data_IF_745745016766
#
_entry.id   IF_745745016766
#
_cell.length_a   1.000
_cell.length_b   1.000
_cell.length_c   1.000
_cell.angle_alpha   90.00
_cell.angle_beta   90.00
_cell.angle_gamma   90.00
#
_symmetry.space_group_name_H-M   'P 1'
#
loop_
_entity.id
_entity.type
_entity.pdbx_description
1 polymer ?
#
# COMPACT_ATOMS: atom_id res chain seq x y z
N UNK A 1 32.26 0.23 -33.83
CA UNK A 1 32.30 1.77 -34.05
C UNK A 1 31.62 2.05 -32.16
N UNK A 2 32.98 2.52 -31.41
CA UNK A 2 32.36 2.89 -29.98
C UNK A 2 32.26 4.11 -29.88
N UNK A 3 30.51 4.16 -29.55
CA UNK A 3 29.83 5.71 -29.60
C UNK A 3 30.54 6.40 -28.63
N UNK A 4 31.37 7.47 -28.83
CA UNK A 4 31.93 8.72 -27.89
C UNK A 4 30.59 9.21 -27.13
N UNK A 5 30.45 8.76 -25.85
CA UNK A 5 29.64 9.21 -24.76
C UNK A 5 30.26 10.52 -24.62
N UNK A 6 29.55 11.85 -25.01
CA UNK A 6 30.24 13.41 -24.46
C UNK A 6 29.67 13.36 -23.37
N UNK A 7 30.63 14.01 -22.74
CA UNK A 7 30.95 14.68 -20.98
C UNK A 7 29.83 15.31 -20.92
N UNK A 8 28.85 16.02 -21.72
CA UNK A 8 27.87 16.27 -21.50
C UNK A 8 26.32 15.76 -21.62
N UNK A 9 26.44 14.50 -21.81
CA UNK A 9 25.01 13.44 -21.86
C UNK A 9 25.49 12.74 -20.61
N UNK A 10 26.82 13.05 -20.15
CA UNK A 10 27.02 12.16 -18.48
C UNK A 10 26.65 13.12 -17.35
N UNK A 11 26.70 14.48 -18.04
CA UNK A 11 26.58 15.39 -16.83
C UNK A 11 25.14 15.57 -16.93
N UNK A 12 24.76 15.59 -17.39
CA UNK A 12 22.63 15.84 -17.91
C UNK A 12 21.98 14.39 -17.49
N UNK A 13 22.75 12.97 -17.74
CA UNK A 13 21.98 12.13 -17.06
C UNK A 13 22.32 11.77 -15.18
N UNK A 14 23.55 12.43 -14.95
CA UNK A 14 23.69 12.83 -13.64
C UNK A 14 22.68 13.81 -12.92
N UNK A 15 22.59 14.30 -13.52
CA UNK A 15 21.66 16.11 -13.30
C UNK A 15 20.45 15.17 -13.04
N UNK A 16 20.00 14.87 -13.65
CA UNK A 16 17.98 13.87 -13.66
C UNK A 16 18.56 12.49 -12.61
N UNK A 17 19.70 12.07 -12.40
CA UNK A 17 19.53 10.62 -11.13
C UNK A 17 19.85 11.76 -9.91
N UNK A 18 20.31 12.96 -9.78
CA UNK A 18 20.54 13.90 -8.65
C UNK A 18 18.80 14.19 -8.93
N UNK A 19 17.79 14.82 -9.26
CA UNK A 19 16.76 14.75 -9.16
C UNK A 19 15.59 14.16 -8.72
N UNK A 20 15.85 12.73 -9.14
CA UNK A 20 15.12 11.77 -8.64
C UNK A 20 15.16 11.21 -7.57
N UNK A 21 16.89 11.16 -7.08
CA UNK A 21 17.69 10.08 -6.37
C UNK A 21 17.82 8.74 -6.16
N UNK A 22 17.16 8.36 -6.96
CA UNK A 22 16.78 6.80 -7.65
C UNK A 22 18.06 6.11 -7.52
N UNK A 23 19.08 6.75 -7.89
CA UNK A 23 20.62 5.86 -8.63
C UNK A 23 21.41 6.27 -6.96
N UNK A 24 20.97 7.19 -6.35
CA UNK A 24 22.03 7.33 -5.20
C UNK A 24 22.43 6.29 -4.60
N UNK A 25 24.01 6.36 -4.37
CA UNK A 25 24.14 5.37 -3.36
C UNK A 25 23.77 5.71 -1.91
N UNK A 26 23.87 7.08 -1.97
CA UNK A 26 23.66 7.85 -0.23
C UNK A 26 21.89 7.09 0.10
N UNK A 27 21.59 7.18 1.37
CA UNK A 27 20.81 7.42 1.78
C UNK A 27 20.02 8.94 1.36
N UNK A 28 18.79 8.82 1.32
CA UNK A 28 18.37 10.15 1.60
C UNK A 28 17.61 10.64 2.86
N UNK A 29 17.31 11.79 2.61
CA UNK A 29 16.28 11.87 4.26
C UNK A 29 15.38 11.32 4.09
N UNK A 30 15.20 10.84 5.63
CA UNK A 30 14.01 9.61 6.12
C UNK A 30 14.01 8.27 5.54
N UNK A 31 15.00 8.20 5.20
CA UNK A 31 15.19 6.20 4.77
C UNK A 31 16.35 6.46 6.35
N UNK A 32 16.06 4.87 6.83
CA UNK A 32 16.68 4.20 7.77
C UNK A 32 17.72 3.64 7.46
N UNK A 33 18.88 3.71 8.32
CA UNK A 33 19.60 3.07 7.71
C UNK A 33 19.97 1.37 8.38
N UNK A 34 18.85 1.60 9.79
CA UNK A 34 18.86 0.46 10.25
C UNK A 34 17.68 -0.62 9.19
N UNK A 35 17.01 -0.26 8.90
CA UNK A 35 15.85 -0.60 8.07
C UNK A 35 16.85 -1.17 6.72
N UNK A 36 17.58 -0.58 6.42
CA UNK A 36 18.62 -1.19 5.21
C UNK A 36 19.34 -2.40 5.33
N UNK A 37 20.08 -2.20 6.80
CA UNK A 37 21.20 -3.54 6.89
C UNK A 37 20.33 -4.45 7.89
N UNK A 38 18.88 -4.26 8.48
CA UNK A 38 18.18 -5.39 8.69
C UNK A 38 17.93 -6.27 7.24
N UNK A 39 17.51 -5.52 6.08
CA UNK A 39 17.65 -6.26 5.09
C UNK A 39 18.54 -6.88 4.54
N UNK A 40 20.07 -6.28 4.21
CA UNK A 40 20.96 -7.37 3.68
C UNK A 40 21.00 -8.39 4.89
N UNK A 41 20.97 -8.28 6.14
CA UNK A 41 20.69 -9.52 7.21
C UNK A 41 19.83 -10.58 7.14
N UNK A 42 18.88 -10.12 6.61
CA UNK A 42 17.76 -10.83 5.51
C UNK A 42 18.14 -11.74 4.71
N UNK A 43 19.01 -10.73 3.78
CA UNK A 43 19.14 -11.85 2.70
C UNK A 43 20.31 -12.91 2.60
N UNK A 44 21.08 -12.42 3.42
CA UNK A 44 22.41 -13.15 3.61
C UNK A 44 21.59 -14.40 4.87
N UNK A 45 20.74 -14.46 5.72
CA UNK A 45 20.38 -15.56 6.18
C UNK A 45 19.64 -16.37 5.41
N UNK A 46 18.16 -15.90 4.49
CA UNK A 46 17.89 -16.31 3.47
C UNK A 46 18.61 -17.14 2.35
N UNK A 47 19.67 -16.73 2.07
CA UNK A 47 20.14 -17.57 1.11
C UNK A 47 21.42 -18.09 1.58
N UNK A 48 21.54 -17.92 2.87
CA UNK A 48 22.49 -18.72 2.91
C UNK A 48 23.42 -18.65 3.19
N UNK A 49 24.17 -17.08 2.86
CA UNK A 49 25.66 -17.07 2.79
C UNK A 49 26.62 -16.77 3.58
N UNK A 50 27.66 -17.53 3.57
CA UNK A 50 29.01 -17.82 4.52
C UNK A 50 30.23 -16.96 3.78
N UNK A 51 30.23 -16.53 2.76
CA UNK A 51 31.51 -15.86 2.37
C UNK A 51 31.24 -14.62 1.60
N UNK A 52 32.22 -13.81 1.82
CA UNK A 52 32.80 -12.72 1.42
C UNK A 52 31.98 -12.15 0.26
N UNK A 53 31.91 -12.72 -0.70
CA UNK A 53 31.48 -12.39 -1.91
C UNK A 53 30.03 -12.74 -1.96
N UNK A 54 29.15 -13.64 -1.30
CA UNK A 54 28.19 -13.42 -1.36
C UNK A 54 27.55 -12.26 -0.68
N UNK A 55 28.17 -11.87 0.55
CA UNK A 55 27.97 -10.73 1.68
C UNK A 55 27.83 -9.26 1.02
N UNK A 56 28.48 -8.84 -0.31
CA UNK A 56 28.78 -8.28 -1.11
C UNK A 56 27.37 -8.25 -2.22
N UNK A 57 27.21 -9.30 -2.93
CA UNK A 57 25.90 -9.49 -3.69
C UNK A 57 24.52 -9.19 -2.53
N UNK A 58 24.61 -9.85 -1.96
CA UNK A 58 23.13 -8.99 -0.52
C UNK A 58 23.30 -7.78 -0.42
N UNK A 59 24.18 -6.90 0.31
CA UNK A 59 24.12 -5.54 -0.18
C UNK A 59 24.03 -4.91 -1.07
N UNK A 60 24.49 -5.25 -2.70
CA UNK A 60 24.09 -4.93 -3.48
C UNK A 60 22.92 -5.25 -3.87
N UNK A 61 21.54 -6.40 -3.71
CA UNK A 61 20.73 -6.33 -3.88
C UNK A 61 19.81 -5.87 -2.95
N UNK A 62 20.11 -5.31 -1.84
CA UNK A 62 19.32 -5.03 -0.90
C UNK A 62 19.57 -2.87 -0.91
N UNK A 63 20.58 -2.69 -1.61
CA UNK A 63 20.72 -1.37 -2.63
C UNK A 63 19.62 -1.73 -3.52
N UNK A 64 19.67 -2.64 -4.61
CA UNK A 64 18.79 -2.84 -5.88
C UNK A 64 16.83 -2.40 -5.15
N UNK A 65 16.80 -3.08 -4.47
CA UNK A 65 15.87 -3.19 -3.59
C UNK A 65 15.29 -1.48 -3.40
N UNK A 66 15.76 -0.51 -2.56
CA UNK A 66 15.98 0.49 -2.24
C UNK A 66 15.36 1.36 -3.17
N UNK A 67 16.39 0.99 -4.59
CA UNK A 67 16.23 1.93 -5.42
C UNK A 67 14.61 1.61 -6.03
N UNK A 68 14.35 0.97 -5.74
CA UNK A 68 12.90 0.62 -6.78
C UNK A 68 12.13 0.65 -5.59
N UNK A 69 12.32 0.52 -4.19
CA UNK A 69 11.08 1.76 -3.39
C UNK A 69 10.90 2.96 -3.80
N UNK A 70 12.50 3.76 -3.91
CA UNK A 70 12.18 4.66 -4.46
C UNK A 70 11.42 6.01 -6.17
N UNK A 71 11.95 4.55 -6.83
CA UNK A 71 11.57 4.91 -7.93
C UNK A 71 9.54 4.50 -7.89
N UNK A 72 9.31 4.36 -7.03
CA UNK A 72 8.04 3.76 -6.71
C UNK A 72 7.33 5.13 -5.92
N UNK A 73 7.70 5.21 -5.00
CA UNK A 73 7.64 6.81 -4.25
C UNK A 73 7.64 7.85 -4.70
N UNK A 74 8.70 8.15 -6.09
CA UNK A 74 8.77 9.05 -7.06
C UNK A 74 7.65 9.01 -8.48
N UNK A 75 7.10 7.74 -8.85
CA UNK A 75 6.19 7.13 -9.63
C UNK A 75 4.72 8.28 -8.55
N UNK A 76 4.64 7.63 -7.56
CA UNK A 76 3.13 7.69 -6.57
C UNK A 76 3.36 9.28 -6.09
N UNK A 77 4.61 9.91 -6.30
CA UNK A 77 4.74 11.56 -6.14
C UNK A 77 4.42 12.34 -7.39
N UNK A 78 5.02 11.63 -8.26
CA UNK A 78 4.36 12.02 -9.62
C UNK A 78 3.08 11.68 -9.86
N UNK A 79 2.61 11.12 -9.54
CA UNK A 79 1.28 10.42 -9.86
C UNK A 79 0.29 11.62 -9.12
N UNK A 80 0.14 12.05 -8.29
CA UNK A 80 -0.33 12.81 -6.99
C UNK A 80 0.10 14.09 -7.67
N UNK A 81 1.48 14.47 -7.90
CA UNK A 81 1.47 16.23 -8.49
C UNK A 81 0.65 16.14 -9.77
N UNK A 82 0.40 15.24 -10.84
CA UNK A 82 -0.03 15.32 -11.94
C UNK A 82 -1.62 15.46 -11.85
N UNK A 83 -2.11 14.89 -10.76
CA UNK A 83 -3.90 15.10 -10.56
C UNK A 83 -4.09 16.46 -9.34
N UNK A 84 -2.62 16.77 -8.62
CA UNK A 84 -2.60 18.24 -8.44
C UNK A 84 -2.67 19.32 -9.59
N UNK A 85 -2.57 19.26 -11.01
CA UNK A 85 -2.97 19.85 -11.73
C UNK A 85 -3.47 21.02 -11.97
N UNK A 86 -3.34 22.10 -12.11
CA UNK A 86 -5.05 22.80 -12.28
C UNK A 86 -5.62 22.07 -14.14
N UNK A 87 -5.22 21.38 -14.92
CA UNK A 87 -5.60 21.52 -16.27
C UNK A 87 -6.29 19.88 -15.53
N UNK A 88 -5.42 18.95 -14.83
CA UNK A 88 -6.63 18.23 -14.62
C UNK A 88 -7.80 18.55 -13.77
N UNK A 89 -7.83 19.39 -12.93
CA UNK A 89 -9.10 20.07 -12.28
C UNK A 89 -9.80 20.39 -13.11
N UNK A 90 -9.32 21.37 -13.68
CA UNK A 90 -10.37 21.87 -15.24
C UNK A 90 -10.67 20.90 -15.69
N UNK A 91 -10.15 19.53 -16.37
CA UNK A 91 -10.65 18.56 -16.98
C UNK A 91 -12.18 18.03 -16.44
N UNK A 92 -11.85 17.76 -14.95
CA UNK A 92 -12.80 16.98 -13.75
C UNK A 92 -13.87 17.91 -14.16
N UNK A 93 -13.78 19.18 -13.90
CA UNK A 93 -14.92 20.25 -13.67
C UNK A 93 -15.71 20.54 -15.06
N UNK A 94 -14.93 20.29 -15.97
CA UNK A 94 -15.36 20.01 -17.72
C UNK A 94 -16.54 19.16 -17.37
N UNK A 95 -15.88 17.86 -17.32
CA UNK A 95 -16.67 16.26 -17.18
C UNK A 95 -17.89 16.30 -16.24
N UNK A 96 -17.84 17.27 -15.21
CA UNK A 96 -18.86 17.42 -14.16
C UNK A 96 -19.72 18.37 -14.95
N UNK A 97 -19.41 19.03 -15.76
CA UNK A 97 -20.23 20.56 -15.62
C UNK A 97 -20.35 21.60 -14.95
N UNK A 98 -19.16 21.52 -13.66
CA UNK A 98 -18.91 22.25 -13.30
C UNK A 98 -18.48 23.94 -14.05
N UNK A 99 -18.69 24.92 -13.07
CA UNK A 99 -17.88 26.08 -13.94
C UNK A 99 -17.28 26.79 -13.53
N UNK A 100 -16.57 27.21 -14.59
CA UNK A 100 -14.81 27.75 -14.31
C UNK A 100 -14.35 27.90 -13.11
N UNK A 101 -15.36 28.66 -12.34
CA UNK A 101 -14.90 29.28 -11.05
C UNK A 101 -15.05 28.25 -10.10
N UNK A 102 -15.88 26.87 -10.03
CA UNK A 102 -15.86 26.16 -9.68
C UNK A 102 -14.72 24.97 -9.53
N UNK A 103 -14.02 24.66 -10.65
CA UNK A 103 -12.85 24.46 -10.73
C UNK A 103 -11.63 24.87 -9.86
N UNK A 104 -11.39 26.60 -9.83
CA UNK A 104 -10.62 26.58 -8.97
C UNK A 104 -10.73 26.96 -7.52
N UNK A 105 -11.66 26.48 -6.87
CA UNK A 105 -12.29 26.46 -5.79
C UNK A 105 -12.16 24.96 -5.26
N UNK A 106 -12.13 23.81 -6.51
CA UNK A 106 -11.97 22.37 -5.99
C UNK A 106 -11.36 22.16 -4.78
N UNK A 107 -11.56 21.81 -3.33
CA UNK A 107 -10.93 21.55 -2.14
C UNK A 107 -10.01 20.41 -2.88
N UNK A 108 -8.64 20.01 -2.18
CA UNK A 108 -7.77 19.10 -2.87
C UNK A 108 -8.06 17.40 -2.46
N UNK A 109 -8.95 17.54 -1.54
CA UNK A 109 -9.66 16.16 -1.00
C UNK A 109 -10.02 15.50 -1.71
N UNK A 110 -11.34 16.10 -3.02
CA UNK A 110 -11.43 15.49 -3.79
C UNK A 110 -10.59 14.49 -4.61
N UNK A 111 -9.04 15.14 -4.95
CA UNK A 111 -7.92 14.19 -5.40
C UNK A 111 -7.14 13.37 -4.73
N UNK A 112 -7.42 13.27 -3.55
CA UNK A 112 -6.61 12.65 -2.59
C UNK A 112 -7.98 11.49 -1.70
N UNK A 113 -7.10 10.59 -1.76
CA UNK A 113 -7.59 9.09 -1.62
C UNK A 113 -8.21 9.25 0.02
N UNK A 114 -8.67 10.42 0.38
CA UNK A 114 -9.11 10.42 2.28
C UNK A 114 -10.26 10.18 2.63
N UNK A 115 -10.10 8.80 3.16
CA UNK A 115 -11.29 8.21 3.36
C UNK A 115 -12.23 9.05 4.67
N UNK A 116 -11.28 9.69 5.85
CA UNK A 116 -11.73 10.52 6.24
C UNK A 116 -12.31 11.98 5.83
N UNK A 117 -11.95 12.52 5.02
CA UNK A 117 -12.79 13.79 4.69
C UNK A 117 -13.48 12.94 3.78
N UNK A 118 -13.82 12.03 3.16
CA UNK A 118 -15.35 11.34 2.62
C UNK A 118 -15.98 10.65 3.83
N UNK A 119 -15.99 10.37 4.83
CA UNK A 119 -16.73 9.85 5.65
C UNK A 119 -17.32 11.15 6.50
N UNK A 120 -16.66 12.54 6.33
CA UNK A 120 -16.94 13.06 6.89
C UNK A 120 -17.78 13.95 5.85
N UNK A 121 -17.53 14.38 4.99
CA UNK A 121 -18.78 14.88 3.94
C UNK A 121 -20.04 13.85 3.92
N UNK A 122 -20.21 12.95 4.01
CA UNK A 122 -21.48 11.84 4.20
C UNK A 122 -21.78 12.12 5.12
N UNK A 123 -21.36 12.20 6.11
CA UNK A 123 -21.90 13.09 7.89
C UNK A 123 -22.86 13.94 7.40
N UNK A 124 -21.92 15.55 6.97
CA UNK A 124 -22.45 16.51 6.83
C UNK A 124 -23.52 16.76 5.21
N UNK A 125 -23.59 15.74 4.36
CA UNK A 125 -24.58 15.40 3.40
C UNK A 125 -25.65 14.71 4.38
N UNK A 126 -25.75 14.08 5.18
CA UNK A 126 -26.65 13.55 5.98
C UNK A 126 -27.60 14.43 6.65
N UNK A 127 -26.65 14.96 7.59
CA UNK A 127 -27.19 16.18 8.19
C UNK A 127 -28.08 17.53 7.74
N UNK A 128 -27.45 17.54 6.40
CA UNK A 128 -27.92 18.51 5.33
C UNK A 128 -29.39 18.10 4.99
N UNK A 129 -29.55 16.85 4.64
CA UNK A 129 -30.86 15.72 3.99
C UNK A 129 -31.86 15.80 5.03
N UNK A 130 -31.22 15.62 6.48
CA UNK A 130 -32.39 15.74 7.56
C UNK A 130 -32.71 17.39 7.66
N UNK A 131 -31.86 18.04 7.61
CA UNK A 131 -32.33 19.38 7.91
C UNK A 131 -33.35 19.94 6.83
N UNK A 132 -33.07 19.21 5.63
CA UNK A 132 -34.45 19.60 4.68
C UNK A 132 -35.73 18.83 4.88
N UNK A 133 -35.49 18.07 5.25
CA UNK A 133 -36.73 17.16 5.91
C UNK A 133 -37.67 18.11 6.86
N UNK A 134 -36.62 18.04 7.75
CA UNK A 134 -37.14 19.21 9.05
C UNK A 134 -37.97 20.37 8.80
N UNK A 135 -37.34 21.05 7.60
CA UNK A 135 -38.07 22.54 6.91
C UNK A 135 -39.45 22.10 6.52
N UNK A 136 -39.18 21.16 5.78
CA UNK A 136 -40.69 20.23 4.59
C UNK A 136 -41.69 19.68 5.74
N UNK A 137 -41.16 19.68 7.07
CA UNK A 137 -42.33 19.02 8.02
C UNK A 137 -42.25 19.26 9.36
N UNK A 138 -41.76 20.62 9.35
CA UNK A 138 -42.05 21.44 10.92
C UNK A 138 -42.88 21.26 11.32
N UNK A 139 -42.92 20.90 12.87
CA UNK A 139 -43.42 20.87 14.00
C UNK A 139 -42.93 21.21 14.84
N UNK A 140 -43.56 21.31 16.48
CA UNK A 140 -43.22 21.58 17.57
C UNK A 140 -42.84 20.37 18.09
N UNK A 141 -43.69 19.02 18.33
CA UNK A 141 -43.23 17.90 18.54
C UNK A 141 -42.30 17.18 17.61
N UNK A 142 -42.10 17.31 16.42
CA UNK A 142 -40.71 17.21 15.70
C UNK A 142 -39.30 17.99 16.21
N UNK A 143 -39.70 19.15 16.66
CA UNK A 143 -38.52 20.07 17.14
C UNK A 143 -37.81 19.44 18.55
N UNK A 144 -39.15 18.85 19.10
CA UNK A 144 -38.27 18.01 20.45
C UNK A 144 -37.96 16.93 20.09
N UNK A 145 -38.27 16.08 19.21
CA UNK A 145 -37.86 14.72 18.83
C UNK A 145 -36.53 14.66 17.58
N UNK A 146 -35.70 15.53 17.26
CA UNK A 146 -34.65 15.82 16.77
C UNK A 146 -33.88 15.31 17.09
N UNK A 147 -33.34 14.18 18.39
CA UNK A 147 -32.23 13.74 18.62
C UNK A 147 -32.76 12.57 18.14
N UNK A 148 -33.56 12.09 18.69
CA UNK A 148 -33.92 10.54 18.09
C UNK A 148 -34.55 10.08 16.65
N UNK A 149 -35.29 11.31 15.96
CA UNK A 149 -35.15 10.98 14.24
C UNK A 149 -34.21 11.70 13.30
N UNK A 150 -33.56 12.33 13.68
CA UNK A 150 -32.34 13.04 13.22
C UNK A 150 -31.04 12.86 13.56
N UNK A 151 -30.15 11.78 13.92
CA UNK A 151 -29.45 11.98 14.83
C UNK A 151 -28.46 13.25 14.02
N UNK A 152 -27.82 12.75 12.71
CA UNK A 152 -26.44 13.23 12.29
C UNK A 152 -27.28 15.00 12.74
N UNK A 153 -28.24 15.70 12.01
CA UNK A 153 -28.37 17.06 12.20
C UNK A 153 -28.61 17.05 13.99
N UNK A 154 -28.87 16.45 14.23
CA UNK A 154 -28.46 16.44 16.13
C UNK A 154 -26.96 17.01 16.14
N UNK A 155 -25.97 16.10 15.54
CA UNK A 155 -24.83 15.56 16.05
C UNK A 155 -23.90 17.51 15.87
N UNK A 156 -24.47 17.48 13.97
CA UNK A 156 -24.17 18.62 13.32
C UNK A 156 -24.52 20.16 14.45
N UNK A 157 -25.25 20.00 14.70
CA UNK A 157 -26.03 21.52 15.53
C UNK A 157 -25.55 21.36 17.36
N UNK A 158 -25.27 20.28 17.55
CA UNK A 158 -24.49 20.06 19.05
C UNK A 158 -23.72 19.81 18.93
N UNK A 159 -22.92 19.63 18.27
CA UNK A 159 -21.55 18.99 18.40
C UNK A 159 -21.39 17.60 19.59
N UNK A 160 -20.90 16.85 19.68
CA UNK A 160 -20.44 15.37 20.15
C UNK A 160 -19.92 15.64 21.34
N UNK A 161 -20.37 16.43 22.02
CA UNK A 161 -19.69 16.71 23.63
C UNK A 161 -20.68 17.04 24.11
N UNK A 162 -21.43 15.76 25.20
CA UNK A 162 -22.34 15.83 26.13
C UNK A 162 -22.38 16.40 26.92
N UNK A 163 -21.53 17.64 27.09
CA UNK A 163 -21.41 18.49 28.08
C UNK A 163 -22.29 19.60 26.95
N UNK A 164 -22.29 20.18 25.75
CA UNK A 164 -23.23 20.54 25.18
C UNK A 164 -24.93 20.02 25.27
N UNK A 165 -25.12 19.05 25.14
CA UNK A 165 -26.71 18.34 25.73
C UNK A 165 -26.82 18.98 27.01
N UNK A 166 -26.47 19.27 28.01
CA UNK A 166 -27.11 19.36 29.48
C UNK A 166 -27.01 20.94 29.38
N UNK A 167 -26.24 22.01 28.68
CA UNK A 167 -26.11 23.27 28.78
C UNK A 167 -27.29 23.65 27.75
N UNK A 168 -27.50 23.05 26.73
CA UNK A 168 -28.55 23.53 25.33
C UNK A 168 -29.68 23.22 25.17
N UNK A 169 -30.29 22.88 24.98
CA UNK A 169 -31.72 22.48 23.88
C UNK A 169 -31.36 23.20 22.51
N UNK A 170 -31.73 22.11 21.42
CA UNK A 170 -31.61 22.25 20.68
C UNK A 170 -31.87 23.78 19.59
N UNK A 171 -33.03 24.26 20.02
CA UNK A 171 -34.13 25.22 19.59
C UNK A 171 -32.51 26.72 20.27
N UNK A 172 -32.37 26.54 21.64
CA UNK A 172 -31.43 27.67 21.49
C UNK A 172 -30.01 27.29 21.38
N UNK A 173 -29.70 25.75 20.91
CA UNK A 173 -27.88 25.92 19.78
C UNK A 173 -28.31 26.70 18.75
N UNK A 174 -29.66 26.46 18.13
CA UNK A 174 -29.93 26.66 16.54
C UNK A 174 -29.68 28.05 16.39
N UNK A 175 -30.50 28.90 18.17
CA UNK A 175 -30.59 30.55 17.46
C UNK A 175 -29.14 31.54 17.41
N UNK A 176 -28.03 30.16 18.09
CA UNK A 176 -26.76 31.05 17.54
C UNK A 176 -26.26 30.75 16.12
N UNK A 177 -26.95 30.45 15.34
CA UNK A 177 -26.83 30.22 14.04
C UNK A 177 -27.41 32.01 13.27
N UNK A 178 -28.44 32.31 14.19
CA UNK A 178 -29.39 33.45 12.90
C UNK A 178 -29.96 34.04 14.41
N UNK A 179 -30.40 35.27 14.22
CA UNK A 179 -31.31 36.03 15.20
C UNK A 179 -32.72 36.34 14.65
N UNK A 180 -33.22 35.35 14.10
CA UNK A 180 -34.52 35.31 13.54
C UNK A 180 -35.41 34.47 15.38
N UNK A 181 -36.37 35.17 15.35
CA UNK A 181 -37.48 34.58 16.20
C UNK A 181 -38.01 33.27 16.02
N UNK A 182 -38.35 33.58 14.05
CA UNK A 182 -39.63 32.09 13.99
C UNK A 182 -38.73 30.89 13.80
N UNK A 183 -38.86 29.40 14.44
CA UNK A 183 -37.91 28.17 14.31
C UNK A 183 -37.70 28.11 12.70
N UNK A 184 -38.73 28.68 11.91
CA UNK A 184 -38.21 27.47 10.18
C UNK A 184 -37.07 28.44 9.49
N UNK A 185 -37.64 30.28 9.83
CA UNK A 185 -36.75 30.92 9.50
C UNK A 185 -35.23 30.48 9.95
N UNK A 186 -35.15 30.31 11.35
CA UNK A 186 -33.51 29.37 11.52
C UNK A 186 -33.42 28.40 10.86
N UNK A 187 -34.17 27.58 11.06
CA UNK A 187 -33.79 26.40 10.21
C UNK A 187 -33.62 26.78 8.71
N UNK A 188 -33.94 27.59 7.99
CA UNK A 188 -33.70 28.31 7.01
C UNK A 188 -32.37 28.99 6.30
N UNK A 189 -32.30 29.55 7.55
CA UNK A 189 -30.91 30.26 7.75
C UNK A 189 -29.65 29.26 8.25
N UNK A 190 -29.73 28.21 8.96
CA UNK A 190 -28.82 26.87 8.91
C UNK A 190 -28.82 26.31 7.91
N UNK A 191 -29.96 26.15 7.04
CA UNK A 191 -29.70 25.30 5.44
C UNK A 191 -28.80 26.52 4.97
N UNK A 192 -29.26 27.39 4.50
CA UNK A 192 -28.25 28.41 3.91
C UNK A 192 -26.68 28.66 4.63
N UNK A 193 -26.51 28.57 5.44
CA UNK A 193 -25.06 28.59 5.92
C UNK A 193 -24.41 27.15 5.89
N UNK A 194 -25.38 26.22 6.30
CA UNK A 194 -24.46 24.53 6.06
C UNK A 194 -24.17 24.93 4.32
N UNK A 195 -25.10 25.16 3.60
CA UNK A 195 -24.88 25.28 1.64
C UNK A 195 -23.99 26.10 1.23
N UNK A 196 -23.76 27.54 2.08
CA UNK A 196 -22.55 28.14 1.64
C UNK A 196 -20.97 27.35 2.17
N UNK A 197 -21.08 27.05 3.40
CA UNK A 197 -19.87 26.54 4.88
C UNK A 197 -19.64 25.25 3.98
N UNK A 198 -20.30 24.52 3.29
CA UNK A 198 -19.85 22.51 3.27
C UNK A 198 -20.70 22.23 1.91
N UNK A 199 -20.50 23.22 1.18
CA UNK A 199 -21.00 23.59 -0.30
C UNK A 199 -20.48 22.32 -1.11
N UNK A 200 -19.12 21.87 -1.17
CA UNK A 200 -18.55 21.27 -1.44
C UNK A 200 -18.62 19.88 -0.86
N UNK A 201 -18.61 19.50 0.43
CA UNK A 201 -19.08 18.21 0.95
C UNK A 201 -20.27 17.78 0.86
N UNK A 202 -21.16 18.81 0.36
CA UNK A 202 -22.79 18.62 0.50
C UNK A 202 -22.84 17.69 -1.17
N UNK A 203 -21.97 18.78 -2.19
CA UNK A 203 -21.61 18.28 -3.72
C UNK A 203 -21.40 16.63 -3.75
N UNK A 204 -20.22 16.65 -3.14
CA UNK A 204 -19.61 15.18 -3.33
C UNK A 204 -20.62 14.12 -2.95
N UNK A 205 -21.23 14.30 -1.57
CA UNK A 205 -21.70 13.17 -0.77
C UNK A 205 -23.30 12.86 -1.97
N UNK A 206 -23.81 13.97 -1.90
CA UNK A 206 -25.16 13.86 -3.23
C UNK A 206 -24.83 12.93 -4.48
N UNK A 207 -23.83 13.09 -4.63
CA UNK A 207 -22.92 12.05 -6.45
C UNK A 207 -22.17 11.98 -6.26
N UNK A 208 -21.95 11.00 -5.20
CA UNK A 208 -20.27 10.12 -5.14
C UNK A 208 -19.98 9.10 -6.60
N UNK A 209 -20.87 8.48 -6.16
CA UNK A 209 -20.29 7.37 -7.66
C UNK A 209 -20.23 8.58 -8.82
N UNK A 210 -20.88 9.42 -9.32
CA UNK A 210 -20.50 9.93 -10.42
C UNK A 210 -18.71 10.75 -10.29
N UNK A 211 -18.82 11.01 -9.10
CA UNK A 211 -17.51 12.00 -9.13
C UNK A 211 -16.48 10.94 -8.90
N UNK A 212 -16.66 9.62 -8.21
CA UNK A 212 -15.69 8.82 -8.31
C UNK A 212 -15.08 8.35 -9.71
N UNK A 213 -16.28 8.20 -10.76
CA UNK A 213 -16.31 7.57 -11.95
C UNK A 213 -15.36 8.51 -12.57
N UNK A 214 -15.60 9.82 -12.50
CA UNK A 214 -14.61 10.54 -13.68
C UNK A 214 -13.47 11.03 -13.16
N UNK A 215 -13.04 10.85 -11.44
CA UNK A 215 -11.89 10.54 -11.04
C UNK A 215 -10.85 9.66 -11.74
N UNK A 216 -11.91 7.80 -11.25
CA UNK A 216 -10.94 6.76 -11.82
C UNK A 216 -10.68 6.65 -13.05
N UNK A 217 -11.28 7.46 -14.11
CA UNK A 217 -11.22 7.88 -15.80
C UNK A 217 -10.05 8.76 -15.65
N UNK A 218 -9.73 9.89 -15.08
CA UNK A 218 -8.64 10.90 -14.62
C UNK A 218 -7.73 10.18 -13.69
N UNK A 219 -7.85 9.21 -13.29
CA UNK A 219 -6.11 8.26 -12.40
C UNK A 219 -6.12 7.77 -13.62
N UNK A 220 -6.86 6.53 -14.27
CA UNK A 220 -6.64 5.67 -15.24
C UNK A 220 -5.69 6.62 -16.22
N UNK A 221 -5.78 7.87 -16.96
CA UNK A 221 -5.69 8.59 -18.18
C UNK A 221 -4.36 8.70 -17.53
N UNK A 222 -3.55 9.27 -16.00
CA UNK A 222 -2.81 9.79 -15.91
C UNK A 222 -1.67 8.44 -15.66
N UNK A 223 -2.35 7.35 -15.35
CA UNK A 223 -1.34 5.96 -15.06
C UNK A 223 -1.05 5.87 -16.17
N UNK A 224 -1.71 5.75 -17.94
CA UNK A 224 -0.87 5.50 -18.76
C UNK A 224 -0.03 6.43 -19.42
N UNK A 225 0.05 7.96 -19.15
CA UNK A 225 0.56 8.70 -19.36
C UNK A 225 2.14 8.53 -18.65
N UNK A 226 2.06 8.02 -17.44
CA UNK A 226 3.23 7.56 -16.52
C UNK A 226 3.90 6.38 -17.30
N UNK A 227 2.86 5.56 -17.70
CA UNK A 227 3.48 4.04 -17.76
C UNK A 227 3.64 4.19 -19.60
N UNK A 228 3.48 5.05 -19.89
CA UNK A 228 4.06 5.70 -21.33
C UNK A 228 5.06 6.38 -21.62
N UNK A 229 6.18 6.81 -20.69
CA UNK A 229 7.35 7.40 -19.75
C UNK A 229 8.73 6.48 -20.44
N UNK A 230 9.30 6.34 -21.44
CA UNK A 230 10.35 5.76 -22.09
C UNK A 230 11.13 5.70 -20.98
N UNK A 231 11.86 6.78 -20.24
CA UNK A 231 12.79 6.69 -19.24
C UNK A 231 12.49 6.16 -18.00
N UNK A 232 10.93 5.86 -16.94
CA UNK A 232 10.50 5.10 -16.19
C UNK A 232 10.81 3.60 -16.29
N UNK A 233 10.20 3.20 -17.72
CA UNK A 233 9.95 2.28 -17.99
C UNK A 233 11.46 1.66 -18.53
N UNK A 234 12.14 2.20 -18.65
CA UNK A 234 13.53 1.55 -18.61
C UNK A 234 14.22 1.58 -17.57
N UNK A 235 14.54 2.41 -16.93
CA UNK A 235 14.43 2.58 -15.48
C UNK A 235 14.58 1.35 -14.55
N UNK A 236 13.28 0.96 -14.44
CA UNK A 236 12.08 -0.10 -13.70
C UNK A 236 12.74 -1.62 -14.57
N UNK A 237 12.63 -1.37 -16.45
CA UNK A 237 13.20 -2.26 -16.60
C UNK A 237 14.50 -2.86 -16.00
N UNK A 238 15.38 -2.09 -16.12
CA UNK A 238 16.73 -2.21 -15.82
C UNK A 238 17.01 -1.97 -13.94
N UNK A 239 16.35 -2.18 -13.41
CA UNK A 239 16.11 -2.58 -11.61
C UNK A 239 15.77 -4.01 -11.50
N UNK A 240 15.01 -4.18 -12.21
CA UNK A 240 14.48 -5.84 -12.40
C UNK A 240 15.06 -6.80 -12.81
N UNK A 241 15.82 -6.48 -14.20
CA UNK A 241 17.03 -7.71 -14.86
C UNK A 241 17.74 -7.62 -13.45
N UNK A 242 18.33 -6.21 -13.02
CA UNK A 242 19.42 -6.34 -12.17
C UNK A 242 19.25 -7.38 -10.46
N UNK A 243 18.43 -6.82 -10.17
CA UNK A 243 17.51 -7.91 -9.08
C UNK A 243 17.56 -9.47 -9.57
N UNK A 244 16.50 -9.72 -10.63
CA UNK A 244 16.89 -10.92 -10.95
C UNK A 244 18.17 -11.64 -11.17
N UNK A 245 19.04 -10.80 -11.56
CA UNK A 245 20.53 -11.13 -11.91
C UNK A 245 21.60 -11.23 -10.22
N UNK A 246 21.11 -10.79 -9.36
CA UNK A 246 21.61 -10.90 -8.12
C UNK A 246 21.18 -12.36 -7.37
N UNK A 247 19.46 -12.35 -7.67
CA UNK A 247 19.01 -13.69 -6.75
C UNK A 247 19.41 -14.57 -7.03
N UNK A 248 19.53 -15.12 -8.59
CA UNK A 248 20.13 -16.02 -9.09
C UNK A 248 21.58 -16.81 -8.57
N UNK A 249 22.50 -15.65 -8.72
CA UNK A 249 24.08 -15.34 -8.23
C UNK A 249 24.14 -15.59 -6.85
N UNK A 250 23.29 -15.28 -6.05
CA UNK A 250 23.17 -15.57 -4.71
C UNK A 250 22.41 -16.91 -4.29
N UNK A 251 21.95 -17.46 -4.99
CA UNK A 251 21.04 -18.91 -5.00
C UNK A 251 22.13 -19.90 -5.13
N UNK A 252 22.76 -18.98 -6.16
CA UNK A 252 24.24 -20.61 -6.81
C UNK A 252 24.97 -20.19 -5.80
N UNK A 253 25.50 -19.56 -5.00
CA UNK A 253 26.51 -19.23 -3.91
C UNK A 253 25.83 -20.28 -2.66
N UNK A 254 24.74 -19.91 -2.32
CA UNK A 254 23.96 -20.67 -1.18
C UNK A 254 24.01 -21.92 -1.59
N UNK A 255 24.17 -22.58 -2.73
CA UNK A 255 23.76 -23.90 -3.14
C UNK A 255 25.68 -24.64 -2.56
N UNK A 256 26.32 -23.84 -3.67
CA UNK A 256 28.06 -24.09 -3.46
C UNK A 256 28.34 -24.21 -1.53
N UNK A 257 27.66 -22.84 -1.08
CA UNK A 257 28.46 -23.05 0.55
C UNK A 257 27.53 -24.57 0.97
N UNK A 258 26.68 -24.88 1.10
CA UNK A 258 25.54 -26.14 1.47
C UNK A 258 26.50 -27.37 1.28
N UNK A 259 26.86 -27.51 -0.63
CA UNK A 259 27.85 -28.39 -0.89
C UNK A 259 29.11 -28.44 -0.17
N UNK A 260 29.71 -27.22 0.17
CA UNK A 260 30.97 -27.44 0.74
C UNK A 260 30.54 -27.80 2.64
N UNK A 261 29.96 -27.35 2.86
CA UNK A 261 29.13 -28.13 4.44
C UNK A 261 28.96 -29.30 4.80
N UNK A 262 27.94 -30.14 3.60
CA UNK A 262 28.01 -31.17 3.55
C UNK A 262 29.53 -31.97 3.41
N UNK A 263 29.80 -32.33 2.04
CA UNK A 263 31.36 -32.24 2.16
C UNK A 263 32.33 -32.37 3.41
N UNK A 264 32.42 -31.19 4.33
CA UNK A 264 33.31 -31.35 4.82
C UNK A 264 32.25 -32.34 6.37
N UNK A 265 30.88 -32.18 6.39
CA UNK A 265 31.04 -33.12 7.65
C UNK A 265 30.95 -34.38 7.56
N UNK A 266 31.06 -34.74 5.87
CA UNK A 266 30.58 -36.19 5.34
C UNK A 266 32.80 -36.80 5.79
N UNK A 267 33.74 -35.99 5.41
CA UNK A 267 35.20 -35.88 5.55
C UNK A 267 35.52 -35.92 7.69
N UNK A 268 34.63 -35.18 8.01
CA UNK A 268 34.93 -35.48 9.27
C UNK A 268 34.48 -36.78 10.17
N UNK A 269 32.90 -36.96 9.60
CA UNK A 269 32.30 -38.80 9.87
C UNK A 269 33.04 -39.57 9.45
N UNK A 270 33.80 -39.78 8.12
CA UNK A 270 34.55 -40.72 7.87
C UNK A 270 36.35 -41.09 8.56
N UNK A 271 36.60 -39.62 9.08
CA UNK A 271 37.92 -39.57 9.84
C UNK A 271 37.26 -40.17 11.10
N UNK A 272 36.44 -39.56 11.88
CA UNK A 272 36.05 -40.06 12.89
C UNK A 272 35.67 -41.78 13.15
N UNK A 273 35.20 -42.50 11.90
CA UNK A 273 35.00 -43.77 11.72
C UNK A 273 36.00 -44.49 11.68
N UNK A 274 37.68 -43.81 10.73
CA UNK A 274 39.14 -44.10 10.78
C UNK A 274 39.56 -44.38 12.05
N UNK A 275 39.60 -43.37 13.67
CA UNK A 275 39.91 -43.21 14.50
C UNK A 275 39.21 -44.03 15.37
N UNK A 276 38.06 -44.50 14.99
CA UNK A 276 37.28 -45.72 15.74
C UNK A 276 37.90 -47.00 15.37
N UNK A 277 37.80 -47.47 14.08
CA UNK A 277 39.12 -48.43 14.08
C UNK A 277 39.82 -48.83 14.16
N UNK A 278 40.80 -48.08 14.55
CA UNK A 278 42.20 -47.45 14.72
C UNK A 278 42.22 -47.84 16.19
N UNK A 279 41.51 -47.69 16.83
CA UNK A 279 41.50 -48.20 18.92
C UNK A 279 40.38 -49.58 19.54
N UNK A 280 40.15 -50.26 18.36
CA UNK A 280 39.53 -51.32 18.40
C UNK A 280 40.38 -52.50 17.95
N UNK A 281 41.50 -52.56 17.47
CA UNK A 281 42.43 -53.54 16.78
C UNK A 281 43.02 -54.00 18.06
N UNK A 282 42.40 -54.56 19.03
CA UNK A 282 42.68 -56.00 19.97
C UNK A 282 41.66 -57.14 20.03
N UNK A 283 41.99 -58.25 19.64
CA UNK A 283 41.76 -59.64 19.68
C UNK A 283 40.40 -59.88 20.00
N UNK A 284 39.59 -60.62 19.37
CA UNK A 284 39.08 -61.17 19.92
C UNK A 284 38.32 -61.94 18.49
N UNK A 285 38.52 -63.23 18.94
CA UNK A 285 38.01 -64.55 18.65
C UNK A 285 36.46 -64.76 18.00
N UNK A 286 36.31 -65.20 16.59
CA UNK A 286 35.09 -64.82 15.98
C UNK A 286 34.03 -65.86 16.81
N UNK A 287 33.30 -66.09 16.57
CA UNK A 287 31.83 -66.96 16.75
C UNK A 287 31.02 -67.37 15.31
N UNK A 288 31.10 -68.51 15.69
CA UNK A 288 30.20 -69.35 14.44
C UNK A 288 28.72 -68.55 14.11
N UNK A 289 28.87 -69.34 12.72
CA UNK A 289 27.67 -68.94 11.82
C UNK A 289 26.73 -70.14 12.06
N UNK A 290 25.17 -69.37 12.65
CA UNK A 290 24.07 -70.11 12.55
C UNK A 290 23.14 -69.15 11.41
N UNK A 291 22.66 -69.39 10.67
CA UNK A 291 21.61 -69.41 9.33
C UNK A 291 20.49 -69.01 10.05
N UNK A 292 19.61 -67.53 10.14
CA UNK A 292 18.37 -67.63 9.60
C UNK A 292 17.71 -67.08 8.61
N UNK A 293 17.05 -68.41 8.12
CA UNK A 293 16.02 -67.95 6.60
C UNK A 293 15.28 -66.84 7.14
N UNK A 294 15.20 -65.71 5.93
CA UNK A 294 14.48 -64.66 5.76
C UNK A 294 12.76 -65.10 5.19
N UNK A 295 11.98 -65.16 5.51
CA UNK A 295 10.62 -65.08 4.63
C UNK A 295 10.09 -63.74 5.04
N UNK A 296 9.81 -63.82 2.92
CA UNK A 296 9.07 -62.33 2.61
C UNK A 296 7.76 -62.02 3.36
N UNK A 297 7.65 -60.91 3.49
CA UNK A 297 6.00 -60.51 3.55
C UNK A 297 5.91 -58.86 2.88
N UNK A 298 4.97 -59.57 1.62
CA UNK A 298 4.52 -58.33 1.02
C UNK A 298 3.45 -57.56 1.89
N UNK A 299 3.35 -55.87 1.95
CA UNK A 299 2.36 -55.00 1.64
C UNK A 299 2.20 -53.60 1.53
N UNK A 300 2.24 -53.45 -0.12
CA UNK A 300 2.11 -52.71 -0.67
C UNK A 300 0.82 -51.68 -0.32
N UNK A 301 0.56 -51.25 0.18
CA UNK A 301 -0.63 -50.32 0.07
C UNK A 301 -0.32 -48.90 -0.71
N UNK A 302 -0.43 -48.30 -2.09
CA UNK A 302 -0.70 -47.34 -2.66
C UNK A 302 -1.55 -46.21 -2.06
N UNK A 303 -1.96 -45.33 -1.83
CA UNK A 303 -2.79 -44.15 -1.63
C UNK A 303 -2.33 -43.01 -2.15
N UNK A 304 -3.66 -42.49 -3.37
CA UNK A 304 -3.20 -41.81 -4.77
C UNK A 304 -4.00 -40.61 -3.80
N UNK A 305 -3.42 -39.20 -4.09
CA UNK A 305 -4.25 -38.24 -3.45
C UNK A 305 -5.51 -37.96 -4.48
N UNK A 306 -6.49 -37.62 -4.03
CA UNK A 306 -7.84 -37.44 -4.68
C UNK A 306 -7.45 -35.36 -5.60
N UNK A 307 -7.82 -34.98 -6.58
CA UNK A 307 -8.04 -34.19 -7.06
C UNK A 307 -9.40 -33.37 -6.63
N UNK A 308 -9.68 -32.22 -6.39
CA UNK A 308 -10.69 -31.45 -6.46
C UNK A 308 -11.17 -31.14 -7.76
N UNK A 309 -12.49 -31.26 -7.50
CA UNK A 309 -13.55 -31.41 -8.77
C UNK A 309 -13.71 -29.95 -8.73
N UNK A 310 -13.90 -29.00 -9.86
CA UNK A 310 -14.99 -27.02 -10.35
C UNK A 310 -16.31 -27.85 -9.64
N UNK A 311 -16.56 -26.84 -9.11
CA UNK A 311 -18.00 -26.24 -8.97
C UNK A 311 -18.90 -25.86 -10.26
N UNK A 312 -20.26 -26.27 -10.82
CA UNK A 312 -20.56 -25.87 -11.44
C UNK A 312 -21.06 -24.31 -11.09
N UNK A 313 -21.13 -23.13 -12.04
CA UNK A 313 -22.27 -22.10 -11.91
C UNK A 313 -23.39 -22.28 -12.47
N UNK A 314 -24.27 -21.97 -11.68
CA UNK A 314 -25.67 -21.78 -11.91
C UNK A 314 -25.97 -20.59 -12.60
N UNK A 315 -26.82 -20.50 -13.62
CA UNK A 315 -27.08 -18.87 -13.95
C UNK A 315 -27.84 -18.15 -13.41
#
# INVERSE_FOLDING_TARGET
>A
MTAIVTKAVINASSKNALKSGIYSNKLLEGEDPQQLQNTIDGLVQDFNVTNTIGYQLAQELAQVMLRMTRAERWRAAMFAAHLAKHSTRVEFSAQLNLSALGAASLPDWYFNDSQEDRGRAQVIHRAYVELLYLIKNHSADRMMRVKAELPNLWSYVMGDSQATEKVFTFSERLSLYTNKTDPVMRLKDLKDHMGEKHRHEILWAASEDRYEAVLDGLRAQVQMELAGNPNLQRDETSLHRRKTDLIVQLIQIGRESQTVQLSASQSKADSAQVITYKQTGQCATAPEYQGHTLTADDNSKSQQPQQPQPKARDA
#
